data_IF_271681899818
#
_entry.id   IF_271681899818
#
_cell.length_a   1.000
_cell.length_b   1.000
_cell.length_c   1.000
_cell.angle_alpha   90.00
_cell.angle_beta   90.00
_cell.angle_gamma   90.00
#
_symmetry.space_group_name_H-M   'P 1'
#
loop_
_entity.id
_entity.type
_entity.pdbx_description
1 polymer ?
#
# COMPACT_ATOMS: atom_id res chain seq x y z
N UNK A 1 3.28 4.45 -11.10
CA UNK A 1 3.92 3.05 -10.67
C UNK A 1 2.88 2.56 -9.62
N UNK A 2 3.50 1.14 -9.78
CA UNK A 2 2.63 0.00 -8.15
C UNK A 2 2.92 0.66 -7.03
N UNK A 3 1.91 0.16 -5.75
CA UNK A 3 2.46 0.68 -4.35
C UNK A 3 3.64 0.00 -4.36
N UNK A 4 3.96 -1.10 -5.29
CA UNK A 4 4.52 -2.21 -4.93
C UNK A 4 6.35 -1.79 -5.19
N UNK A 5 6.15 -1.49 -6.64
CA UNK A 5 6.88 -0.50 -7.20
C UNK A 5 8.05 0.43 -6.49
N UNK A 6 6.52 1.43 -6.04
CA UNK A 6 6.75 2.57 -4.81
C UNK A 6 7.72 1.89 -3.34
N UNK A 7 7.22 0.60 -3.35
CA UNK A 7 7.57 0.62 -1.64
C UNK A 7 9.21 0.09 -1.87
N UNK A 8 9.51 -0.78 -2.95
CA UNK A 8 10.86 -1.27 -3.63
C UNK A 8 11.77 -0.62 -3.67
N UNK A 9 11.62 1.03 -4.64
CA UNK A 9 12.61 2.05 -4.48
C UNK A 9 12.60 2.64 -2.71
N UNK A 10 11.95 2.02 -1.74
CA UNK A 10 12.00 3.10 -0.47
C UNK A 10 13.22 1.91 0.19
N UNK A 11 14.23 2.07 1.24
CA UNK A 11 14.78 1.38 1.93
C UNK A 11 14.59 0.88 3.18
N UNK A 12 14.90 0.20 3.78
CA UNK A 12 14.51 -0.20 5.45
C UNK A 12 13.85 0.31 6.19
N UNK A 13 14.60 1.48 6.61
CA UNK A 13 14.18 2.46 7.45
C UNK A 13 12.45 3.42 6.60
N UNK A 14 12.70 3.50 5.74
CA UNK A 14 11.27 4.17 5.13
C UNK A 14 10.39 3.05 4.89
N UNK A 15 10.76 2.13 4.58
CA UNK A 15 10.09 0.85 4.29
C UNK A 15 9.08 0.70 6.18
N UNK A 16 9.84 0.53 6.93
CA UNK A 16 9.28 0.65 8.31
C UNK A 16 8.19 1.63 8.60
N UNK A 17 8.66 2.84 8.29
CA UNK A 17 8.01 4.06 8.55
C UNK A 17 6.36 4.16 7.75
N UNK A 18 6.71 4.27 6.38
CA UNK A 18 5.21 3.72 5.51
C UNK A 18 4.56 2.28 6.23
N UNK A 19 5.08 1.22 6.49
CA UNK A 19 4.40 0.26 7.49
C UNK A 19 3.01 0.70 8.81
N UNK A 20 4.24 1.41 9.24
CA UNK A 20 3.90 1.96 10.73
C UNK A 20 3.25 2.77 10.46
N UNK A 21 3.15 3.86 9.37
CA UNK A 21 1.60 4.95 8.99
C UNK A 21 0.59 4.19 8.85
N UNK A 22 0.56 3.25 7.75
CA UNK A 22 -0.84 2.61 7.05
C UNK A 22 -1.37 1.76 8.46
N UNK A 23 -0.66 0.92 9.50
CA UNK A 23 -0.91 0.29 10.58
C UNK A 23 -1.69 1.03 11.81
N UNK A 24 -1.16 2.18 11.82
CA UNK A 24 -1.83 3.09 13.12
C UNK A 24 -3.04 3.70 12.14
N UNK A 25 -3.44 4.03 11.15
CA UNK A 25 -4.12 4.44 10.29
C UNK A 25 -5.49 3.38 10.64
N UNK A 26 -4.77 2.49 9.56
CA UNK A 26 -6.39 1.19 9.37
C UNK A 26 -6.74 0.43 10.61
N UNK A 27 -5.96 0.13 11.29
CA UNK A 27 -5.80 -0.37 12.86
C UNK A 27 -5.80 -1.93 11.90
N UNK A 28 -5.05 -2.35 11.12
CA UNK A 28 -4.60 -3.48 10.20
C UNK A 28 -3.18 -4.05 11.23
N UNK A 29 -3.00 -5.01 11.23
CA UNK A 29 -1.58 -5.71 11.46
C UNK A 29 -0.61 -5.77 10.07
N UNK A 30 0.85 -6.07 10.80
CA UNK A 30 1.75 -5.60 9.75
C UNK A 30 1.74 -6.65 9.06
N UNK A 31 1.30 -8.08 8.79
CA UNK A 31 1.37 -9.56 7.80
C UNK A 31 -0.03 -8.56 6.85
N UNK A 32 -1.08 -7.88 7.06
CA UNK A 32 -2.62 -7.47 6.36
C UNK A 32 -1.45 -6.27 5.85
N UNK A 33 -0.58 -5.52 6.41
CA UNK A 33 -0.27 -4.73 5.44
C UNK A 33 0.86 -5.07 4.84
N UNK A 34 1.80 -5.34 4.32
CA UNK A 34 2.96 -6.07 3.92
C UNK A 34 1.89 -6.86 2.82
N UNK A 35 0.92 -7.59 2.97
CA UNK A 35 0.25 -8.59 1.79
C UNK A 35 -0.39 -7.38 0.75
N UNK A 36 -0.92 -6.36 1.17
CA UNK A 36 -1.59 -5.23 0.43
C UNK A 36 -0.43 -4.52 -0.78
N UNK A 37 0.74 -4.42 0.24
CA UNK A 37 1.73 -3.45 -0.83
C UNK A 37 2.28 -4.68 -1.60
N UNK A 38 2.55 -5.50 -1.35
CA UNK A 38 2.69 -6.72 -2.25
C UNK A 38 1.79 -7.01 -3.29
N UNK A 39 0.41 -6.61 -2.86
CA UNK A 39 -0.46 -7.30 -4.17
C UNK A 39 -0.83 -8.38 -4.23
N UNK A 40 -0.72 -8.87 -2.92
CA UNK A 40 -1.24 -10.54 -2.65
C UNK A 40 -2.90 -10.46 -2.10
N UNK A 41 -2.82 -9.76 -1.28
CA UNK A 41 -4.04 -9.76 -0.77
C UNK A 41 -4.38 -7.94 -1.25
N UNK A 42 -6.02 -8.04 -2.39
CA UNK A 42 -7.16 -6.93 -2.43
C UNK A 42 -6.67 -6.00 -0.99
N UNK A 43 -6.26 -4.47 -0.63
CA UNK A 43 -7.15 -3.88 0.16
C UNK A 43 -8.32 -3.30 -0.42
N UNK A 44 -9.27 -2.98 0.70
CA UNK A 44 -10.32 -1.92 0.24
C UNK A 44 -10.44 -0.87 -0.07
N UNK A 45 -11.39 -0.24 -1.22
CA UNK A 45 -11.16 1.14 -1.38
C UNK A 45 -10.47 2.44 -0.41
N UNK A 46 -11.22 2.26 1.26
CA UNK A 46 -10.62 2.78 2.17
C UNK A 46 -8.87 2.88 2.04
N UNK A 47 -9.10 1.26 2.41
CA UNK A 47 -7.26 1.44 2.75
C UNK A 47 -6.37 1.35 1.42
N UNK A 48 -6.83 1.57 0.16
CA UNK A 48 -6.46 2.02 -1.31
C UNK A 48 -6.36 3.66 -1.54
N UNK A 49 -7.58 4.38 -0.29
CA UNK A 49 -7.39 5.71 -0.45
C UNK A 49 -6.35 6.40 0.43
N UNK A 50 -6.16 5.40 1.58
CA UNK A 50 -5.37 6.19 2.73
C UNK A 50 -3.67 6.14 2.50
N UNK A 51 -3.58 5.09 1.55
CA UNK A 51 -2.18 4.62 0.72
C UNK A 51 -1.56 5.46 -0.27
N UNK A 52 -2.38 5.94 -1.15
CA UNK A 52 -2.85 6.74 -1.94
C UNK A 52 -2.48 8.21 -1.38
N UNK A 53 -3.12 8.96 -0.67
CA UNK A 53 -2.47 9.84 0.53
C UNK A 53 -1.48 10.13 0.94
N UNK A 54 -0.52 9.26 1.31
CA UNK A 54 0.64 8.63 2.01
C UNK A 54 1.67 9.13 1.05
N UNK A 55 1.35 8.38 -0.25
CA UNK A 55 2.51 8.18 -1.22
C UNK A 55 2.08 9.93 -2.13
N UNK A 56 1.16 10.31 -2.43
CA UNK A 56 0.63 11.27 -3.11
C UNK A 56 0.47 11.37 -3.96
N UNK A 57 -0.03 9.99 -4.86
CA UNK A 57 0.00 9.45 -6.05
C UNK A 57 -1.49 8.95 -6.07
N UNK A 58 -2.26 8.81 -7.28
CA UNK A 58 -3.63 8.67 -7.74
C UNK A 58 -3.62 6.77 -7.33
N UNK A 59 -5.06 6.42 -6.80
CA UNK A 59 -5.56 5.03 -6.31
C UNK A 59 -5.21 4.14 -7.66
N UNK A 60 -5.79 4.52 -8.80
CA UNK A 60 -5.30 3.89 -10.40
C UNK A 60 -4.14 3.42 -10.58
N UNK A 61 -3.04 4.73 -9.77
CA UNK A 61 -1.57 4.23 -10.49
C UNK A 61 -1.00 3.14 -9.26
N UNK A 62 -0.73 3.19 -8.31
CA UNK A 62 -0.97 2.19 -7.24
C UNK A 62 -1.55 1.36 -7.03
N UNK A 63 -2.67 0.90 -7.46
CA UNK A 63 -3.66 -0.43 -7.11
C UNK A 63 -4.47 -0.53 -9.07
N UNK A 64 -3.23 -0.51 -9.94
CA UNK A 64 -3.78 -0.74 -11.25
C UNK A 64 -5.06 -1.62 -11.02
N UNK A 65 -6.11 -1.42 -11.58
CA UNK A 65 -6.97 -2.28 -11.32
C UNK A 65 -6.27 -3.95 -12.09
N UNK A 66 -6.63 -5.01 -11.23
CA UNK A 66 -6.82 -6.29 -11.67
C UNK A 66 -7.60 -6.82 -12.15
N UNK A 67 -7.74 -5.92 -13.48
CA UNK A 67 -9.48 -6.52 -13.85
C UNK A 67 -8.85 -8.01 -14.86
N UNK A 68 -9.56 -8.54 -14.54
CA UNK A 68 -9.28 -10.26 -15.01
C UNK A 68 -9.16 -11.12 -13.65
N UNK A 69 -9.53 -11.86 -13.11
CA UNK A 69 -9.96 -13.33 -13.51
C UNK A 69 -11.45 -13.30 -12.58
#
# INVERSE_FOLDING_TARGET
MTIKDYYDSLDETQKRVFRSKVERKTQKNKSTVYRWINLKHPASPIEKAYMSRIIGKPIEELFPEIEKA
#
